data_IF_372291166988
#
_entry.id   IF_372291166988
#
_cell.length_a   1.000
_cell.length_b   1.000
_cell.length_c   1.000
_cell.angle_alpha   90.00
_cell.angle_beta   90.00
_cell.angle_gamma   90.00
#
_symmetry.space_group_name_H-M   'P 1'
#
loop_
_entity.id
_entity.type
_entity.pdbx_description
1 polymer ?
#
# COMPACT_ATOMS: atom_id res chain seq x y z
N UNK A 1 -20.35 64.67 -4.49
CA UNK A 1 -19.61 63.81 -5.33
C UNK A 1 -18.05 63.84 -4.94
N UNK A 2 -17.68 65.42 -5.64
CA UNK A 2 -15.86 65.27 -5.04
C UNK A 2 -16.00 65.58 -3.17
N UNK A 3 -16.60 65.71 -2.31
CA UNK A 3 -16.35 65.09 -0.86
C UNK A 3 -15.72 63.97 -0.61
N UNK A 4 -16.54 63.05 -1.58
CA UNK A 4 -16.34 61.16 -1.49
C UNK A 4 -15.24 61.02 -2.12
N UNK A 5 -14.86 61.55 -3.52
CA UNK A 5 -13.70 61.66 -4.27
C UNK A 5 -12.07 62.01 -3.52
N UNK A 6 -12.49 63.23 -2.42
CA UNK A 6 -11.47 63.86 -1.62
C UNK A 6 -11.21 62.68 -0.47
N UNK A 7 -12.38 62.36 -0.23
CA UNK A 7 -12.17 61.15 1.60
C UNK A 7 -11.71 60.03 0.95
N UNK A 8 -12.17 59.68 -0.17
CA UNK A 8 -11.58 58.52 -0.59
C UNK A 8 -10.12 58.40 -1.51
N UNK A 9 -9.62 59.84 -1.72
CA UNK A 9 -8.50 59.75 -2.34
C UNK A 9 -7.58 59.99 -1.10
N UNK A 10 -7.59 60.38 0.27
CA UNK A 10 -6.98 60.45 1.28
C UNK A 10 -6.71 59.37 1.76
N UNK A 11 -7.63 58.34 1.75
CA UNK A 11 -7.33 57.13 2.52
C UNK A 11 -6.41 55.74 1.43
N UNK A 12 -6.19 56.34 -0.06
CA UNK A 12 -5.58 55.32 -0.63
C UNK A 12 -4.24 55.35 -0.63
N UNK A 13 -3.55 54.03 -1.25
CA UNK A 13 -1.99 54.17 -1.09
C UNK A 13 -1.76 53.72 -2.03
N UNK A 14 -0.39 54.44 -2.57
CA UNK A 14 0.79 54.58 -3.67
C UNK A 14 0.83 52.97 -3.93
N UNK A 15 -0.30 52.75 -5.44
CA UNK A 15 -0.17 51.68 -6.21
C UNK A 15 -1.63 50.97 -6.52
N UNK A 16 -2.66 51.56 -5.46
CA UNK A 16 -4.01 50.93 -5.39
C UNK A 16 -4.63 51.29 -6.87
N UNK A 17 -5.65 50.52 -7.69
CA UNK A 17 -6.14 50.81 -8.62
C UNK A 17 -6.63 52.04 -9.02
N UNK A 18 -7.57 52.38 -7.94
CA UNK A 18 -8.28 53.85 -7.87
C UNK A 18 -7.09 55.11 -8.16
N UNK A 19 -6.28 55.01 -7.17
CA UNK A 19 -5.29 55.96 -7.42
C UNK A 19 -4.34 55.91 -9.22
N UNK A 20 -4.48 54.72 -9.90
CA UNK A 20 -4.08 55.40 -11.39
C UNK A 20 -5.13 55.72 -12.19
N UNK A 21 -6.38 55.19 -11.80
CA UNK A 21 -7.71 55.64 -12.68
C UNK A 21 -7.68 57.47 -12.31
N UNK A 22 -7.60 57.52 -10.96
CA UNK A 22 -7.65 59.07 -10.56
C UNK A 22 -6.11 60.40 -11.34
N UNK A 23 -5.00 59.48 -11.35
CA UNK A 23 -4.03 59.97 -12.12
C UNK A 23 -4.33 60.18 -13.66
N UNK A 24 -5.21 59.19 -14.24
CA UNK A 24 -5.05 59.30 -15.44
C UNK A 24 -6.75 60.84 -15.90
N UNK A 25 -7.15 60.88 -14.68
CA UNK A 25 -8.53 61.98 -14.74
C UNK A 25 -7.60 63.34 -14.10
N UNK A 26 -6.36 63.34 -13.52
CA UNK A 26 -5.72 64.58 -12.88
C UNK A 26 -4.37 64.75 -13.94
N UNK A 27 -4.53 64.74 -15.18
CA UNK A 27 -3.65 65.10 -16.11
C UNK A 27 -3.89 66.51 -16.78
N UNK A 28 -2.86 67.21 -17.07
CA UNK A 28 -2.74 68.97 -17.39
C UNK A 28 -4.20 68.66 -18.27
N UNK A 29 -4.89 70.02 -17.99
CA UNK A 29 -5.99 70.19 -18.73
C UNK A 29 -7.13 68.70 -19.05
N UNK A 30 -6.41 67.94 -17.73
CA UNK A 30 -7.38 67.01 -18.00
C UNK A 30 -9.22 67.19 -17.33
N UNK A 31 -9.67 66.42 -17.43
CA UNK A 31 -11.50 66.29 -16.89
C UNK A 31 -11.54 66.71 -15.73
N UNK A 32 -10.72 66.34 -14.62
CA UNK A 32 -10.86 66.74 -13.28
C UNK A 32 -9.79 68.09 -12.96
N UNK A 33 -9.44 68.84 -13.72
CA UNK A 33 -8.88 69.93 -13.42
C UNK A 33 -9.53 70.94 -14.19
N UNK A 34 -10.55 70.55 -15.19
CA UNK A 34 -11.54 71.30 -16.09
C UNK A 34 -12.69 71.59 -15.48
N UNK A 35 -12.96 70.68 -14.83
CA UNK A 35 -14.46 70.00 -13.78
C UNK A 35 -13.98 71.38 -12.47
N UNK A 36 -13.04 71.19 -11.84
CA UNK A 36 -12.03 72.29 -10.54
C UNK A 36 -12.68 73.43 -11.41
N UNK A 37 -11.94 73.60 -12.64
CA UNK A 37 -11.84 75.05 -13.14
C UNK A 37 -13.46 76.02 -13.13
N UNK A 38 -14.23 75.01 -13.69
CA UNK A 38 -16.16 74.74 -13.74
C UNK A 38 -16.42 75.57 -12.77
N UNK A 39 -16.23 74.58 -11.48
CA UNK A 39 -16.35 75.15 -9.95
C UNK A 39 -16.35 76.16 -9.09
N UNK A 40 -14.88 76.16 -9.33
CA UNK A 40 -14.33 77.88 -9.56
C UNK A 40 -14.32 78.52 -9.87
N UNK A 41 -14.99 78.93 -11.07
CA UNK A 41 -15.66 79.98 -11.26
C UNK A 41 -17.15 80.29 -11.06
N UNK A 42 -17.88 79.00 -10.81
CA UNK A 42 -19.15 79.19 -10.00
C UNK A 42 -19.42 79.32 -8.56
N UNK A 43 -17.95 79.33 -8.13
CA UNK A 43 -17.94 79.29 -6.40
C UNK A 43 -17.28 80.88 -6.41
N UNK A 44 -16.87 81.43 -7.24
CA UNK A 44 -16.20 83.08 -7.51
C UNK A 44 -17.33 83.46 -7.64
N UNK A 45 -18.11 83.36 -8.75
CA UNK A 45 -19.38 84.07 -8.88
C UNK A 45 -20.47 83.99 -8.13
N UNK A 46 -20.53 82.81 -7.35
CA UNK A 46 -21.58 82.85 -6.02
C UNK A 46 -21.06 83.34 -4.66
N UNK A 47 -19.72 83.75 -4.73
CA UNK A 47 -19.26 84.06 -3.53
C UNK A 47 -19.84 85.32 -2.98
N UNK A 48 -20.53 85.67 -1.28
CA UNK A 48 -20.70 86.55 -0.74
C UNK A 48 -19.90 87.98 -1.20
N UNK A 49 -20.39 88.88 -1.85
CA UNK A 49 -19.94 90.16 -1.63
C UNK A 49 -18.82 90.68 -0.84
N UNK A 50 -18.25 90.83 0.13
CA UNK A 50 -18.16 91.64 1.12
C UNK A 50 -18.57 93.20 0.99
N UNK A 51 -19.99 93.30 1.44
CA UNK A 51 -21.12 94.68 1.95
C UNK A 51 -22.75 94.25 1.43
N UNK A 52 -22.84 93.02 1.63
CA UNK A 52 -24.31 92.61 1.47
C UNK A 52 -25.31 92.97 3.13
N UNK A 53 -24.72 94.05 3.39
CA UNK A 53 -25.67 94.10 5.10
C UNK A 53 -27.05 94.89 4.81
N UNK A 54 -27.41 95.69 3.72
CA UNK A 54 -28.16 96.61 3.68
C UNK A 54 -28.75 96.26 1.74
N UNK A 55 -29.75 96.05 1.13
CA UNK A 55 -31.00 95.65 1.01
C UNK A 55 -31.48 94.68 0.09
N UNK A 56 -32.66 94.65 0.79
CA UNK A 56 -33.20 93.25 0.55
C UNK A 56 -34.07 93.45 -0.60
N UNK A 57 -34.34 91.69 -1.35
CA UNK A 57 -35.48 91.77 -1.94
C UNK A 57 -35.38 92.27 -3.64
N UNK A 58 -34.19 92.03 -4.35
CA UNK A 58 -34.42 92.12 -5.74
C UNK A 58 -33.73 90.69 -6.24
N UNK A 59 -34.04 89.76 -6.70
CA UNK A 59 -33.30 88.60 -7.06
C UNK A 59 -32.50 89.10 -8.18
N UNK A 60 -31.41 89.09 -7.96
CA UNK A 60 -30.57 89.52 -9.33
C UNK A 60 -29.46 88.15 -9.10
N UNK A 61 -30.16 87.32 -9.86
CA UNK A 61 -29.36 85.99 -10.30
C UNK A 61 -27.90 86.72 -10.80
N UNK A 62 -26.79 86.30 -10.10
CA UNK A 62 -25.65 86.65 -10.35
C UNK A 62 -25.55 86.35 -12.29
N UNK A 63 -26.09 85.24 -12.73
CA UNK A 63 -25.39 84.82 -13.72
C UNK A 63 -26.43 84.89 -15.36
N UNK A 64 -25.79 85.24 -16.74
CA UNK A 64 -27.14 85.35 -17.63
C UNK A 64 -27.57 83.87 -18.01
N UNK A 65 -28.85 83.73 -18.28
CA UNK A 65 -29.24 82.36 -18.88
C UNK A 65 -28.25 81.38 -19.62
N UNK A 66 -27.61 81.93 -20.65
CA UNK A 66 -26.13 81.62 -21.51
C UNK A 66 -25.34 80.63 -20.89
N UNK A 67 -24.71 81.78 -19.63
CA UNK A 67 -23.60 81.29 -19.03
C UNK A 67 -23.66 79.97 -17.75
N UNK A 68 -24.90 80.00 -17.20
CA UNK A 68 -25.54 78.74 -16.56
C UNK A 68 -25.44 77.65 -17.44
N UNK A 69 -26.00 77.71 -18.82
CA UNK A 69 -26.58 76.76 -19.41
C UNK A 69 -25.21 76.26 -19.91
N UNK A 70 -24.06 77.12 -20.12
CA UNK A 70 -22.83 76.34 -20.20
C UNK A 70 -21.59 75.72 -20.14
N UNK A 71 -22.19 76.17 -18.32
CA UNK A 71 -21.44 75.67 -17.39
C UNK A 71 -22.21 74.56 -16.83
N UNK A 72 -23.70 73.74 -16.91
CA UNK A 72 -24.24 73.06 -17.22
C UNK A 72 -24.11 72.17 -17.45
N UNK A 73 -23.42 72.34 -19.55
CA UNK A 73 -23.78 71.76 -20.28
C UNK A 73 -22.12 70.93 -20.45
N UNK A 74 -21.15 71.74 -19.55
CA UNK A 74 -19.91 71.38 -19.57
C UNK A 74 -19.80 70.19 -18.28
N UNK A 75 -20.61 70.85 -17.02
CA UNK A 75 -20.56 69.95 -16.26
C UNK A 75 -21.18 68.15 -16.32
N UNK A 76 -22.58 68.47 -17.18
CA UNK A 76 -23.12 67.33 -17.77
C UNK A 76 -22.34 66.11 -18.87
N UNK A 77 -21.69 67.31 -19.99
CA UNK A 77 -20.79 66.45 -20.42
C UNK A 77 -19.30 65.77 -19.90
N UNK A 78 -18.82 66.43 -19.10
CA UNK A 78 -17.88 65.44 -18.21
C UNK A 78 -18.61 64.53 -17.11
N UNK A 79 -19.44 64.32 -16.42
CA UNK A 79 -20.07 63.51 -15.48
C UNK A 79 -20.10 62.25 -15.60
N UNK A 80 -20.39 61.97 -17.57
CA UNK A 80 -20.25 60.51 -17.66
C UNK A 80 -18.74 59.97 -17.72
N UNK A 81 -17.52 60.86 -17.95
CA UNK A 81 -16.12 60.15 -17.48
C UNK A 81 -15.85 59.89 -16.32
N UNK A 82 -16.85 60.35 -15.01
CA UNK A 82 -16.52 61.03 -13.72
C UNK A 82 -17.40 59.17 -13.36
N UNK A 83 -18.40 59.09 -14.09
CA UNK A 83 -19.59 57.70 -14.25
C UNK A 83 -19.12 56.51 -14.63
N UNK A 84 -18.21 56.52 -15.95
CA UNK A 84 -17.61 55.64 -16.08
C UNK A 84 -15.92 55.16 -15.58
N UNK A 85 -15.74 55.91 -15.32
CA UNK A 85 -13.96 55.82 -14.18
C UNK A 85 -14.81 54.90 -12.72
N UNK A 86 -15.44 55.07 -12.20
CA UNK A 86 -16.02 54.41 -11.15
C UNK A 86 -16.55 53.58 -11.66
N UNK A 87 -16.95 52.97 -12.84
CA UNK A 87 -17.83 51.54 -12.84
C UNK A 87 -16.13 50.71 -13.43
N UNK A 88 -15.57 51.19 -13.90
CA UNK A 88 -13.93 50.84 -14.04
C UNK A 88 -12.94 50.37 -12.68
N UNK A 89 -13.25 50.94 -11.62
CA UNK A 89 -12.82 50.86 -10.38
C UNK A 89 -13.54 49.46 -10.15
N UNK A 90 -14.31 49.41 -10.40
CA UNK A 90 -16.06 48.39 -9.18
C UNK A 90 -15.68 47.31 -10.00
N UNK A 91 -15.14 47.32 -11.26
CA UNK A 91 -14.77 45.92 -12.46
C UNK A 91 -13.39 45.80 -11.80
N UNK A 92 -12.52 46.56 -11.74
CA UNK A 92 -11.02 46.16 -10.73
C UNK A 92 -11.41 45.71 -9.92
N UNK A 93 -12.00 46.49 -8.72
CA UNK A 93 -12.57 45.81 -7.29
C UNK A 93 -12.79 44.07 -7.45
N UNK A 94 -13.59 43.91 -8.05
CA UNK A 94 -14.44 42.50 -8.53
C UNK A 94 -13.98 41.56 -8.90
N UNK A 95 -12.72 42.01 -9.92
CA UNK A 95 -11.55 41.19 -10.56
C UNK A 95 -10.51 40.86 -9.50
N UNK A 96 -10.25 41.67 -8.92
CA UNK A 96 -9.61 41.52 -7.53
C UNK A 96 -9.34 40.72 -6.29
N UNK A 97 -10.84 40.61 -6.23
CA UNK A 97 -11.48 39.77 -5.42
C UNK A 97 -11.60 38.41 -5.91
N UNK A 98 -12.32 38.52 -7.01
CA UNK A 98 -12.37 37.29 -7.23
C UNK A 98 -10.96 36.13 -7.72
N UNK A 99 -10.16 37.04 -8.16
CA UNK A 99 -8.90 36.47 -8.02
C UNK A 99 -7.87 35.64 -6.40
N UNK A 100 -8.39 36.48 -5.53
CA UNK A 100 -8.46 36.29 -4.24
C UNK A 100 -8.74 35.05 -3.88
N UNK A 101 -10.30 34.92 -4.14
CA UNK A 101 -10.81 33.92 -3.95
C UNK A 101 -10.86 32.88 -4.63
N UNK A 102 -10.04 32.33 -6.01
CA UNK A 102 -9.64 31.15 -6.30
C UNK A 102 -8.27 31.29 -5.52
N UNK A 103 -7.48 31.77 -5.55
CA UNK A 103 -6.21 31.85 -4.49
C UNK A 103 -6.27 31.07 -3.71
N UNK A 104 -7.55 31.83 -2.59
CA UNK A 104 -8.08 30.97 -1.21
C UNK A 104 -8.40 29.30 -1.91
N UNK A 105 -9.46 29.12 -2.81
CA UNK A 105 -9.79 28.21 -3.38
C UNK A 105 -8.60 27.15 -3.38
N UNK A 106 -7.56 27.20 -3.92
CA UNK A 106 -6.06 26.75 -4.23
C UNK A 106 -6.02 26.53 -3.12
N UNK A 107 -5.29 27.17 -2.18
CA UNK A 107 -5.16 27.19 -0.73
C UNK A 107 -5.92 25.79 0.22
N UNK A 108 -7.23 26.11 0.02
CA UNK A 108 -8.38 25.30 1.13
C UNK A 108 -7.98 23.49 0.06
N UNK A 109 -8.38 23.39 -1.35
CA UNK A 109 -7.72 22.64 -1.70
C UNK A 109 -6.40 21.44 -1.10
N UNK A 110 -5.68 22.59 -1.31
CA UNK A 110 -3.99 21.85 -0.93
C UNK A 110 -4.30 21.35 0.23
N UNK A 111 -4.70 22.30 1.06
CA UNK A 111 -5.21 21.72 2.54
C UNK A 111 -5.91 20.71 2.90
N UNK A 112 -6.84 21.08 2.41
CA UNK A 112 -7.58 19.07 2.31
C UNK A 112 -7.01 18.46 1.53
N UNK A 113 -5.86 18.36 0.83
CA UNK A 113 -4.90 16.78 0.15
C UNK A 113 -4.04 16.45 1.27
N UNK A 114 -3.57 18.29 2.01
CA UNK A 114 -2.59 17.74 3.37
C UNK A 114 -2.91 16.76 4.56
N UNK A 115 -4.18 17.12 4.73
CA UNK A 115 -5.14 16.70 5.85
C UNK A 115 -5.70 15.44 5.67
N UNK A 116 -5.70 15.22 4.30
CA UNK A 116 -6.07 13.53 3.70
C UNK A 116 -4.61 12.48 4.02
N UNK A 117 -3.53 13.02 3.53
CA UNK A 117 -2.78 12.15 3.52
C UNK A 117 -2.20 12.23 5.02
N UNK A 118 -2.15 12.87 6.07
CA UNK A 118 -1.97 12.89 7.03
C UNK A 118 -2.72 11.91 8.09
N UNK A 119 -4.53 12.12 7.70
CA UNK A 119 -5.22 10.80 8.18
C UNK A 119 -5.03 9.65 7.76
N UNK A 120 -4.48 9.57 6.51
CA UNK A 120 -4.61 8.23 5.76
C UNK A 120 -3.05 7.50 6.27
N UNK A 121 -1.82 8.66 6.50
CA UNK A 121 -0.54 8.19 7.21
C UNK A 121 -0.93 7.29 9.14
N UNK A 122 -2.04 7.79 9.61
CA UNK A 122 -2.11 7.52 10.91
C UNK A 122 -2.84 6.60 10.94
N UNK A 123 -3.63 6.44 10.05
CA UNK A 123 -4.87 4.95 10.23
C UNK A 123 -3.59 4.03 9.42
N UNK A 124 -2.40 4.20 8.26
CA UNK A 124 -1.80 3.25 8.59
C UNK A 124 -0.74 2.77 9.96
N UNK A 125 -0.32 3.54 10.62
CA UNK A 125 0.17 3.28 11.71
C UNK A 125 -0.81 2.37 12.84
N UNK A 126 -1.72 2.72 12.89
CA UNK A 126 -2.90 2.16 13.55
C UNK A 126 -2.92 0.87 13.49
N UNK A 127 -3.22 0.49 12.04
CA UNK A 127 -3.37 -0.63 11.25
C UNK A 127 -1.86 -2.00 11.53
N UNK A 128 -1.17 -1.26 11.46
CA UNK A 128 0.41 -1.89 11.43
C UNK A 128 0.76 -2.04 12.78
N UNK A 129 0.28 -1.14 13.63
CA UNK A 129 0.14 -1.84 15.19
C UNK A 129 -0.92 -2.82 15.83
N UNK A 130 -2.09 -2.77 15.25
CA UNK A 130 -2.82 -3.50 15.33
C UNK A 130 -3.00 -4.85 14.98
N UNK A 131 -2.08 -5.01 13.59
CA UNK A 131 -1.65 -6.67 12.99
C UNK A 131 -0.41 -6.90 13.53
N UNK A 132 0.04 -6.18 14.35
CA UNK A 132 1.71 -6.16 14.75
C UNK A 132 2.47 -6.65 14.38
N UNK A 133 2.30 -6.40 12.51
CA UNK A 133 3.05 -6.40 11.51
C UNK A 133 4.28 -6.09 11.37
N UNK A 134 5.27 -7.02 11.32
CA UNK A 134 6.96 -6.85 11.74
C UNK A 134 7.36 -5.82 10.37
N UNK A 135 8.09 -4.99 10.89
CA UNK A 135 8.95 -3.86 9.52
C UNK A 135 10.10 -4.59 8.89
N UNK A 136 9.97 -4.61 7.83
CA UNK A 136 11.15 -5.77 6.74
C UNK A 136 12.35 -4.12 6.34
N UNK A 137 12.03 -3.25 6.75
CA UNK A 137 12.43 -2.19 6.56
C UNK A 137 14.04 -2.32 7.01
N UNK A 138 13.94 -2.85 8.51
CA UNK A 138 15.55 -2.69 9.29
C UNK A 138 16.38 -4.17 8.53
N UNK A 139 15.50 -5.27 8.08
CA UNK A 139 16.56 -6.30 7.42
C UNK A 139 16.88 -5.60 5.95
N UNK A 140 15.90 -4.70 5.33
CA UNK A 140 16.81 -4.42 3.85
C UNK A 140 17.86 -3.22 4.38
N UNK A 141 17.45 -2.08 5.06
CA UNK A 141 18.84 -1.11 5.62
C UNK A 141 20.26 -1.60 5.64
N UNK A 142 20.17 -2.76 6.71
CA UNK A 142 20.57 -3.62 7.22
C UNK A 142 21.66 -4.11 5.63
N UNK A 143 20.44 -4.65 5.05
CA UNK A 143 21.53 -5.52 3.90
C UNK A 143 21.72 -4.62 2.55
N UNK A 144 21.12 -3.20 2.71
CA UNK A 144 21.46 -2.15 1.86
C UNK A 144 22.99 -1.32 2.31
N UNK A 145 22.52 -1.23 3.27
CA UNK A 145 24.54 -0.65 4.10
C UNK A 145 25.40 -1.32 3.87
N UNK A 146 25.60 -2.87 4.35
CA UNK A 146 26.53 -3.77 3.97
C UNK A 146 26.94 -4.12 2.38
N UNK A 147 25.62 -3.14 1.32
CA UNK A 147 26.32 -3.49 -0.15
C UNK A 147 26.72 -2.70 -0.54
N UNK A 148 28.08 -3.28 -1.34
CA UNK A 148 29.13 -2.82 -2.46
C UNK A 148 28.52 -2.05 -3.09
N UNK A 149 28.41 -0.73 -4.12
CA UNK A 149 27.78 -0.56 -5.04
C UNK A 149 28.71 -1.22 -6.03
N UNK A 150 26.94 -1.11 -7.06
CA UNK A 150 26.97 -2.04 -8.21
C UNK A 150 27.12 -3.57 -8.20
N UNK A 151 27.12 -3.86 -6.97
CA UNK A 151 26.42 -5.35 -6.36
C UNK A 151 25.30 -6.04 -7.00
N UNK A 152 25.38 -6.89 -7.67
CA UNK A 152 23.79 -7.26 -8.16
C UNK A 152 23.60 -7.07 -9.49
N UNK A 153 24.25 -6.34 -10.17
CA UNK A 153 23.97 -5.49 -11.52
C UNK A 153 23.73 -7.08 -12.59
N UNK A 154 24.71 -7.41 -12.90
CA UNK A 154 24.28 -8.80 -13.47
C UNK A 154 23.23 -9.69 -13.14
N UNK A 155 22.79 -9.68 -11.76
CA UNK A 155 21.14 -9.86 -11.89
C UNK A 155 20.22 -9.58 -12.86
N UNK A 156 20.36 -7.67 -12.61
CA UNK A 156 18.98 -7.07 -13.18
C UNK A 156 19.05 -7.06 -14.68
N UNK A 157 20.84 -7.36 -14.92
CA UNK A 157 20.79 -7.24 -16.45
C UNK A 157 20.38 -8.51 -17.05
N UNK A 158 19.96 -9.23 -16.58
CA UNK A 158 19.66 -11.06 -16.67
C UNK A 158 18.45 -11.06 -17.26
N UNK A 159 18.33 -12.11 -18.33
CA UNK A 159 16.85 -11.62 -19.19
C UNK A 159 15.80 -12.68 -18.39
N UNK A 160 16.45 -13.20 -17.34
CA UNK A 160 14.85 -13.95 -16.14
C UNK A 160 14.65 -13.00 -15.47
N UNK A 161 15.65 -12.33 -14.91
CA UNK A 161 14.97 -11.04 -13.52
C UNK A 161 14.15 -10.43 -14.79
N UNK A 162 14.24 -9.99 -16.10
CA UNK A 162 13.54 -8.98 -16.81
C UNK A 162 12.24 -9.50 -17.15
N UNK A 163 11.95 -10.90 -17.73
CA UNK A 163 10.71 -11.66 -17.97
C UNK A 163 10.60 -12.02 -16.53
N UNK A 164 10.81 -12.19 -15.53
CA UNK A 164 9.83 -12.20 -13.65
C UNK A 164 8.89 -11.14 -13.88
N UNK A 165 10.07 -9.56 -13.95
CA UNK A 165 10.05 -8.15 -13.49
C UNK A 165 8.58 -7.77 -14.78
N UNK A 166 8.48 -8.43 -16.06
CA UNK A 166 7.47 -7.81 -16.84
C UNK A 166 6.16 -8.69 -16.90
N UNK A 167 6.25 -10.43 -16.54
CA UNK A 167 4.79 -10.77 -16.43
C UNK A 167 4.36 -11.03 -15.30
N UNK A 168 2.99 -10.53 -15.60
CA UNK A 168 2.18 -10.76 -14.14
C UNK A 168 1.89 -12.21 -13.71
N UNK A 169 2.08 -12.32 -12.97
CA UNK A 169 2.19 -13.87 -11.96
C UNK A 169 2.93 -14.24 -12.29
N UNK A 170 4.52 -14.16 -12.77
CA UNK A 170 5.54 -14.85 -12.37
C UNK A 170 6.18 -14.97 -11.29
N UNK A 171 7.05 -15.98 -11.30
CA UNK A 171 7.88 -16.43 -9.96
C UNK A 171 9.25 -16.75 -10.41
N UNK A 172 10.18 -16.53 -10.02
CA UNK A 172 11.72 -16.35 -9.79
C UNK A 172 12.16 -17.15 -8.53
N UNK A 173 12.64 -18.15 -8.19
CA UNK A 173 13.40 -18.77 -7.40
C UNK A 173 14.73 -18.45 -7.42
N UNK A 174 15.50 -18.18 -6.30
CA UNK A 174 17.53 -17.61 -6.14
C UNK A 174 17.19 -18.71 -5.44
N UNK A 175 18.23 -19.22 -5.32
CA UNK A 175 19.17 -20.07 -4.07
C UNK A 175 20.82 -20.15 -4.53
N UNK A 176 20.99 -20.88 -3.91
CA UNK A 176 22.86 -20.55 -3.80
C UNK A 176 23.39 -21.22 -2.51
N UNK A 177 24.49 -21.11 -1.80
CA UNK A 177 25.35 -21.93 -0.57
C UNK A 177 25.20 -20.72 0.25
N UNK A 178 25.25 -21.13 1.52
CA UNK A 178 25.12 -20.09 2.74
C UNK A 178 26.13 -18.85 2.31
N UNK A 179 26.17 -17.43 3.01
CA UNK A 179 27.42 -16.81 3.14
C UNK A 179 27.27 -16.14 1.26
N UNK A 180 27.30 -16.56 0.17
CA UNK A 180 27.50 -15.97 -1.23
C UNK A 180 26.42 -14.94 -1.56
N UNK A 181 26.16 -14.19 -0.28
CA UNK A 181 25.52 -13.11 -0.73
C UNK A 181 24.14 -12.86 -1.18
N UNK A 182 23.29 -13.71 -0.91
CA UNK A 182 21.65 -13.85 -1.33
C UNK A 182 20.97 -12.68 -0.48
N UNK A 183 21.01 -12.40 0.43
CA UNK A 183 20.67 -11.26 1.27
C UNK A 183 20.85 -9.54 0.86
N UNK A 184 22.25 -9.91 0.51
CA UNK A 184 22.52 -8.24 -0.38
C UNK A 184 22.02 -8.04 -1.92
N UNK A 185 21.92 -9.44 -2.69
CA UNK A 185 21.11 -9.48 -3.87
C UNK A 185 19.91 -8.99 -3.58
N UNK A 186 19.14 -10.05 -2.61
CA UNK A 186 17.16 -9.56 -2.55
C UNK A 186 17.33 -8.07 -2.01
N UNK A 187 18.38 -6.87 -1.46
CA UNK A 187 18.13 -5.83 -1.61
C UNK A 187 18.11 -4.96 -2.17
N UNK A 188 19.03 -5.46 -3.49
CA UNK A 188 19.35 -5.10 -4.90
C UNK A 188 18.19 -4.97 -5.71
N UNK A 189 17.46 -6.30 -5.62
CA UNK A 189 16.26 -7.00 -6.14
C UNK A 189 14.94 -5.64 -6.05
N UNK A 190 14.97 -6.03 -4.58
CA UNK A 190 14.32 -4.60 -4.08
C UNK A 190 14.06 -3.29 -4.27
N UNK A 191 15.19 -2.65 -3.88
CA UNK A 191 15.37 -1.72 -4.21
C UNK A 191 14.94 -1.49 -5.74
N UNK A 192 15.56 -2.25 -6.83
CA UNK A 192 14.87 -2.10 -8.30
C UNK A 192 14.08 -2.17 -8.58
N UNK A 193 13.05 -3.10 -8.08
CA UNK A 193 11.40 -3.02 -8.19
C UNK A 193 10.95 -2.41 -7.28
N UNK A 194 10.79 -1.43 -6.71
CA UNK A 194 10.78 0.24 -5.78
C UNK A 194 10.90 0.78 -6.37
N UNK A 195 11.91 1.03 -7.29
CA UNK A 195 11.97 2.25 -8.30
C UNK A 195 10.91 1.88 -9.42
N UNK A 196 10.75 1.08 -10.05
CA UNK A 196 10.57 0.68 -10.94
C UNK A 196 8.39 0.90 -10.33
N UNK A 197 8.02 0.81 -9.66
CA UNK A 197 6.50 0.80 -8.99
C UNK A 197 6.65 2.51 -8.92
N UNK A 198 7.39 2.88 -8.13
CA UNK A 198 7.12 4.38 -7.63
C UNK A 198 7.25 5.04 -9.51
N UNK A 199 7.27 4.73 -10.56
CA UNK A 199 7.35 4.89 -11.91
C UNK A 199 5.20 5.12 -12.35
N UNK A 200 4.79 3.77 -11.42
CA UNK A 200 3.67 3.39 -11.73
C UNK A 200 2.93 3.07 -10.58
N UNK A 201 1.92 4.50 -10.66
CA UNK A 201 1.21 4.83 -9.19
C UNK A 201 -0.10 3.36 -8.65
N UNK A 202 -0.09 2.48 -10.02
CA UNK A 202 -0.96 1.23 -9.90
C UNK A 202 -0.26 0.03 -8.97
N UNK A 203 1.27 0.05 -9.06
CA UNK A 203 1.83 -1.00 -8.52
C UNK A 203 2.49 -0.83 -7.46
N UNK A 204 2.06 -2.10 -6.25
CA UNK A 204 2.79 -1.97 -5.06
C UNK A 204 3.73 -2.75 -4.67
N UNK A 205 4.90 -2.76 -4.23
CA UNK A 205 5.66 -3.90 -3.95
C UNK A 205 5.88 -4.13 -2.28
N UNK A 206 5.50 -5.05 -1.79
CA UNK A 206 5.71 -6.16 -1.29
C UNK A 206 6.89 -7.05 -0.80
N UNK A 207 7.30 -6.82 0.71
CA UNK A 207 8.65 -8.01 0.71
C UNK A 207 9.02 -8.31 2.16
N UNK A 208 9.29 -9.34 2.44
CA UNK A 208 9.52 -9.90 3.76
C UNK A 208 10.58 -10.67 4.03
N UNK A 209 11.32 -10.61 4.85
CA UNK A 209 12.44 -11.33 5.21
C UNK A 209 12.40 -11.88 5.81
N UNK A 210 12.53 -13.50 5.96
CA UNK A 210 12.99 -14.71 6.86
C UNK A 210 14.08 -14.22 8.18
N UNK A 211 14.25 -13.72 9.04
CA UNK A 211 15.78 -14.08 9.41
C UNK A 211 15.77 -14.72 11.18
N UNK A 212 17.01 -15.52 10.84
CA UNK A 212 17.16 -16.77 12.02
C UNK A 212 17.55 -15.99 13.51
N UNK A 213 17.64 -14.70 13.22
CA UNK A 213 18.09 -13.85 14.65
C UNK A 213 17.14 -13.52 15.10
N UNK A 214 15.79 -13.33 14.33
CA UNK A 214 14.43 -12.61 14.72
C UNK A 214 13.53 -13.41 14.83
N UNK A 215 12.98 -14.52 15.91
CA UNK A 215 12.58 -15.33 16.30
C UNK A 215 10.78 -15.16 15.75
N UNK A 216 10.35 -13.83 15.98
CA UNK A 216 9.17 -13.31 15.18
C UNK A 216 9.41 -13.73 13.82
N UNK A 217 10.37 -13.36 12.78
CA UNK A 217 10.38 -13.41 11.74
C UNK A 217 10.69 -14.68 11.25
N UNK A 218 10.61 -15.81 11.82
CA UNK A 218 10.94 -17.14 11.60
C UNK A 218 8.97 -17.72 11.32
N UNK A 219 8.51 -17.17 11.87
CA UNK A 219 6.92 -17.73 11.50
C UNK A 219 6.01 -16.66 10.31
N UNK A 220 5.48 -17.99 9.81
CA UNK A 220 4.47 -17.57 8.68
C UNK A 220 3.29 -16.55 8.78
N UNK A 221 2.93 -16.37 10.17
CA UNK A 221 1.87 -15.43 10.29
C UNK A 221 2.12 -14.44 10.21
N UNK A 222 3.63 -14.02 10.41
CA UNK A 222 4.24 -12.62 10.23
C UNK A 222 4.79 -11.81 8.60
N UNK A 223 4.29 -12.98 8.53
CA UNK A 223 4.69 -13.11 6.70
C UNK A 223 3.65 -12.16 6.56
N UNK A 224 2.48 -13.19 7.01
CA UNK A 224 0.98 -12.98 6.22
C UNK A 224 0.24 -11.37 6.91
N UNK A 225 0.65 -11.21 8.29
CA UNK A 225 0.19 -10.28 8.64
C UNK A 225 0.96 -8.83 7.81
N UNK A 226 2.09 -9.15 7.79
CA UNK A 226 3.39 -7.92 6.71
C UNK A 226 2.40 -7.60 5.64
N UNK A 227 2.05 -9.10 4.49
CA UNK A 227 0.63 -8.80 3.22
C UNK A 227 -0.27 -7.87 3.35
N UNK A 228 -0.98 -8.23 4.54
CA UNK A 228 -2.21 -7.98 5.15
C UNK A 228 -2.20 -6.26 5.22
N UNK A 229 -0.73 -6.08 6.12
CA UNK A 229 -0.66 -4.35 6.23
C UNK A 229 -0.26 -3.91 5.09
N UNK A 230 0.00 -4.43 4.08
CA UNK A 230 0.39 -3.65 3.13
C UNK A 230 -0.43 -3.62 2.00
N UNK A 231 -1.70 -4.90 1.95
CA UNK A 231 -2.86 -4.72 1.52
C UNK A 231 -3.88 -3.34 1.65
N UNK A 232 -3.76 -3.33 3.30
CA UNK A 232 -4.21 -2.60 3.89
C UNK A 232 -4.13 -0.76 3.38
N UNK A 233 -2.96 -0.84 3.10
CA UNK A 233 -2.30 0.83 3.11
C UNK A 233 -2.50 1.52 1.68
N UNK A 234 -3.45 0.38 0.74
CA UNK A 234 -3.61 1.13 -0.82
C UNK A 234 -4.97 0.89 -0.61
N UNK A 235 -5.83 0.05 0.29
CA UNK A 235 -7.12 0.51 0.47
C UNK A 235 -7.72 1.97 0.98
N UNK A 236 -8.19 2.77 0.53
CA UNK A 236 -8.58 3.91 0.79
C UNK A 236 -9.60 4.18 2.03
N UNK A 237 -9.95 2.61 2.46
CA UNK A 237 -10.92 2.80 3.80
C UNK A 237 -10.44 1.18 4.02
N UNK A 238 -9.90 0.83 5.08
CA UNK A 238 -10.05 0.04 6.56
C UNK A 238 -10.90 -0.06 7.35
N UNK A 239 -12.05 -1.04 7.14
CA UNK A 239 -13.31 -1.14 7.57
C UNK A 239 -12.88 -1.94 9.33
N UNK A 240 -12.17 -0.53 10.15
CA UNK A 240 -12.05 -1.36 11.71
C UNK A 240 -12.72 -1.98 12.25
N UNK A 241 -14.25 -2.21 11.62
CA UNK A 241 -15.05 -3.00 12.53
C UNK A 241 -14.28 -4.69 12.22
N UNK A 242 -13.83 -4.67 11.07
CA UNK A 242 -13.12 -5.85 10.80
C UNK A 242 -11.71 -5.93 11.86
N UNK A 243 -11.25 -4.82 12.12
CA UNK A 243 -10.23 -5.00 13.53
C UNK A 243 -10.98 -4.98 14.68
N UNK A 244 -11.90 -3.98 15.02
CA UNK A 244 -12.14 -4.71 16.50
C UNK A 244 -12.50 -6.44 17.18
N UNK A 245 -13.19 -7.10 16.34
CA UNK A 245 -12.86 -8.25 16.73
C UNK A 245 -11.37 -8.86 16.44
N UNK A 246 -11.33 -9.06 17.96
CA UNK A 246 -9.85 -9.93 18.12
C UNK A 246 -9.59 -10.93 16.46
N UNK A 247 -8.61 -10.65 16.34
CA UNK A 247 -7.96 -11.75 15.67
C UNK A 247 -7.72 -13.40 15.97
N UNK A 248 -8.97 -13.69 16.43
CA UNK A 248 -9.35 -15.13 16.96
C UNK A 248 -8.37 -15.95 16.16
N UNK A 249 -8.00 -17.42 16.53
CA UNK A 249 -7.72 -17.97 15.79
C UNK A 249 -8.51 -18.83 14.68
N UNK A 250 -9.73 -18.82 15.07
CA UNK A 250 -11.02 -18.78 13.89
C UNK A 250 -11.10 -18.10 12.91
N UNK A 251 -10.43 -17.16 12.77
CA UNK A 251 -10.38 -15.86 11.67
C UNK A 251 -9.41 -16.05 10.88
N UNK A 252 -7.83 -17.11 11.36
CA UNK A 252 -7.19 -17.54 10.73
C UNK A 252 -6.88 -18.82 10.46
N UNK A 253 -7.91 -19.55 11.04
CA UNK A 253 -8.31 -20.32 10.57
C UNK A 253 -8.87 -20.29 9.22
N UNK A 254 -10.34 -19.79 9.33
CA UNK A 254 -10.85 -19.27 7.64
C UNK A 254 -10.11 -18.81 6.80
N UNK A 255 -9.16 -17.88 6.91
CA UNK A 255 -7.90 -17.51 5.95
C UNK A 255 -7.23 -18.80 5.67
N UNK A 256 -6.47 -19.85 6.51
CA UNK A 256 -5.49 -21.09 6.48
C UNK A 256 -6.34 -21.83 5.39
N UNK A 257 -8.13 -22.02 5.49
CA UNK A 257 -8.63 -22.84 4.58
C UNK A 257 -8.32 -22.70 3.19
N UNK A 258 -8.02 -21.49 3.17
CA UNK A 258 -7.53 -21.13 1.11
C UNK A 258 -6.10 -21.38 0.81
N UNK A 259 -5.39 -22.29 2.29
CA UNK A 259 -3.97 -22.35 1.92
C UNK A 259 -3.70 -23.70 1.76
N UNK A 260 -2.58 -24.13 1.23
CA UNK A 260 -2.22 -25.93 0.70
C UNK A 260 -2.50 -26.53 2.11
N UNK A 261 -1.98 -25.90 3.22
CA UNK A 261 -2.03 -26.24 4.34
C UNK A 261 -3.38 -26.67 5.51
N UNK A 262 -4.40 -25.61 4.99
CA UNK A 262 -5.51 -26.04 5.01
C UNK A 262 -6.37 -27.20 3.98
N UNK A 263 -6.07 -27.17 3.19
CA UNK A 263 -6.30 -28.32 2.11
C UNK A 263 -5.93 -29.70 2.39
N UNK A 264 -4.12 -29.96 3.17
CA UNK A 264 -3.84 -31.12 3.95
C UNK A 264 -5.03 -31.60 4.91
N UNK A 265 -4.95 -30.23 5.84
CA UNK A 265 -5.65 -30.65 7.62
C UNK A 265 -7.06 -31.04 7.01
N UNK A 266 -7.77 -30.85 6.38
CA UNK A 266 -9.04 -31.09 5.80
C UNK A 266 -9.02 -32.72 5.38
N UNK A 267 -7.90 -33.03 4.45
CA UNK A 267 -7.85 -34.27 3.72
C UNK A 267 -7.31 -35.37 5.10
N UNK A 268 -6.59 -34.84 5.81
CA UNK A 268 -6.14 -35.88 7.06
C UNK A 268 -7.11 -35.83 8.08
N UNK A 269 -7.60 -34.78 8.47
CA UNK A 269 -9.12 -34.95 9.04
C UNK A 269 -10.21 -35.99 8.74
N UNK A 270 -10.57 -36.03 7.73
CA UNK A 270 -11.13 -36.56 6.97
C UNK A 270 -11.20 -38.08 6.69
N UNK A 271 -10.06 -38.57 7.04
CA UNK A 271 -9.83 -40.13 7.44
C UNK A 271 -10.25 -40.67 8.30
N UNK A 272 -10.69 -42.06 7.89
CA UNK A 272 -11.51 -42.28 8.53
C UNK A 272 -10.98 -42.67 9.74
N UNK A 273 -11.82 -42.78 11.23
CA UNK A 273 -11.27 -43.35 12.36
C UNK A 273 -11.04 -44.35 12.78
N UNK A 274 -11.70 -45.70 11.98
CA UNK A 274 -11.12 -46.83 11.92
C UNK A 274 -9.92 -46.85 11.00
N UNK A 275 -9.49 -46.53 10.01
CA UNK A 275 -7.88 -46.18 9.37
C UNK A 275 -7.19 -45.77 10.53
N UNK A 276 -7.15 -44.87 10.99
CA UNK A 276 -6.50 -43.68 11.31
C UNK A 276 -5.52 -44.20 11.96
N UNK A 277 -4.93 -45.69 12.40
CA UNK A 277 -4.08 -45.85 12.97
C UNK A 277 -2.56 -46.56 11.95
N UNK A 278 -3.16 -46.95 10.39
CA UNK A 278 -2.70 -47.41 9.52
C UNK A 278 -2.33 -46.23 8.42
N UNK A 279 -3.67 -44.92 8.55
CA UNK A 279 -3.03 -43.92 7.81
C UNK A 279 -1.87 -43.01 8.53
N UNK A 280 -1.90 -43.43 9.95
CA UNK A 280 -0.68 -42.24 10.42
C UNK A 280 0.44 -43.37 10.08
N UNK A 281 0.59 -44.63 10.41
CA UNK A 281 1.72 -45.43 10.32
C UNK A 281 1.85 -45.62 8.76
N UNK A 282 1.85 -45.29 8.03
CA UNK A 282 1.99 -45.28 6.72
C UNK A 282 2.57 -43.56 6.27
N UNK A 283 1.77 -42.74 6.87
CA UNK A 283 2.50 -41.68 6.73
C UNK A 283 3.81 -40.92 7.48
N UNK A 284 4.16 -41.71 8.69
CA UNK A 284 5.02 -41.49 9.24
C UNK A 284 6.35 -42.39 8.65
N UNK A 285 6.15 -43.60 8.16
CA UNK A 285 6.83 -44.26 7.47
C UNK A 285 7.52 -43.53 5.77
N UNK A 286 6.53 -43.01 5.20
CA UNK A 286 6.80 -42.14 4.02
C UNK A 286 7.57 -40.51 4.44
N UNK A 287 7.32 -40.35 5.43
CA UNK A 287 8.02 -39.17 5.70
C UNK A 287 9.37 -39.16 6.28
N UNK A 288 9.96 -40.13 6.65
CA UNK A 288 10.73 -40.42 7.58
C UNK A 288 12.16 -41.52 6.72
N UNK A 289 11.57 -41.81 6.02
CA UNK A 289 12.31 -43.25 5.04
C UNK A 289 13.10 -41.85 4.85
N UNK A 290 14.67 -42.87 4.41
CA UNK A 290 15.96 -41.66 4.07
C UNK A 290 15.81 -42.62 2.34
N UNK A 291 14.88 -43.49 2.16
CA UNK A 291 15.50 -44.03 0.49
C UNK A 291 13.24 -44.14 -0.38
N UNK A 292 12.96 -43.95 -0.96
CA UNK A 292 12.04 -44.26 -1.60
C UNK A 292 11.31 -45.88 -1.09
N UNK A 293 10.39 -46.39 -0.34
CA UNK A 293 9.89 -47.42 -0.27
C UNK A 293 9.31 -48.56 -0.79
N UNK A 294 9.71 -49.75 -1.42
CA UNK A 294 8.66 -50.79 -2.54
C UNK A 294 7.26 -50.98 -1.16
N UNK A 295 6.46 -51.08 -1.87
CA UNK A 295 4.77 -51.38 -1.85
C UNK A 295 4.75 -52.66 -0.51
N UNK A 296 5.82 -53.87 -1.39
CA UNK A 296 5.50 -55.22 -0.05
C UNK A 296 6.60 -54.63 0.95
N UNK A 297 7.46 -53.95 0.72
CA UNK A 297 8.27 -53.44 1.87
C UNK A 297 7.38 -52.37 2.88
N UNK A 298 6.67 -51.87 2.77
CA UNK A 298 5.34 -50.94 3.31
C UNK A 298 4.34 -51.83 3.74
N UNK A 299 3.74 -52.98 3.17
CA UNK A 299 2.87 -53.53 3.42
C UNK A 299 3.41 -54.66 4.85
N UNK A 300 4.61 -54.85 4.72
CA UNK A 300 5.26 -55.91 5.96
C UNK A 300 5.74 -54.45 7.15
N UNK A 301 5.88 -53.46 7.14
CA UNK A 301 6.03 -52.35 8.08
C UNK A 301 4.75 -52.14 8.71
N UNK A 302 3.55 -52.35 7.93
CA UNK A 302 2.33 -51.63 8.21
C UNK A 302 1.53 -53.04 9.27
N UNK A 303 1.57 -54.05 9.07
CA UNK A 303 1.71 -55.29 9.52
C UNK A 303 2.19 -55.44 10.81
N UNK A 304 3.21 -54.78 11.37
CA UNK A 304 3.98 -54.79 12.58
C UNK A 304 3.13 -54.06 13.59
N UNK A 305 3.14 -54.37 14.97
CA UNK A 305 2.68 -53.71 16.21
C UNK A 305 3.15 -53.85 16.14
N UNK A 306 3.75 -51.92 16.40
CA UNK A 306 5.11 -51.39 17.64
C UNK A 306 4.21 -51.12 18.88
N UNK A 307 3.50 -51.37 19.14
CA UNK A 307 2.91 -50.90 20.94
C UNK A 307 3.36 -52.12 21.27
N UNK A 308 4.85 -51.90 22.29
CA UNK A 308 5.14 -53.02 23.32
C UNK A 308 6.17 -53.49 22.53
N UNK A 309 6.21 -55.00 22.63
CA UNK A 309 7.30 -55.74 21.84
C UNK A 309 6.86 -55.99 20.93
N UNK A 310 7.72 -55.20 19.52
CA UNK A 310 7.80 -55.17 18.32
C UNK A 310 7.27 -57.04 17.89
N UNK A 311 5.90 -56.99 17.53
CA UNK A 311 5.40 -58.47 16.52
C UNK A 311 4.57 -57.96 15.49
N UNK A 312 5.13 -59.18 14.68
CA UNK A 312 4.14 -59.47 13.08
C UNK A 312 3.09 -59.53 13.19
N UNK A 313 1.84 -59.05 13.00
CA UNK A 313 0.46 -59.73 13.14
C UNK A 313 0.22 -60.10 11.93
N UNK A 314 -0.48 -61.56 11.49
CA UNK A 314 -0.85 -61.75 10.67
C UNK A 314 -2.18 -61.77 10.27
N UNK A 315 -2.89 -61.10 11.19
CA UNK A 315 -4.70 -60.98 10.63
C UNK A 315 -4.29 -59.37 10.25
N UNK A 316 -3.30 -58.81 10.03
CA UNK A 316 -3.15 -57.58 9.64
C UNK A 316 -2.24 -57.59 8.54
N UNK A 317 -1.71 -58.19 8.06
CA UNK A 317 -1.16 -58.24 6.85
C UNK A 317 -2.34 -58.35 5.72
N UNK A 318 -1.77 -57.27 4.58
CA UNK A 318 -2.53 -57.07 3.47
C UNK A 318 -2.82 -58.24 2.43
N UNK A 319 -3.79 -58.84 2.57
CA UNK A 319 -3.98 -59.83 0.97
C UNK A 319 -2.98 -59.50 -0.29
N UNK A 320 -3.74 -58.35 -0.76
CA UNK A 320 -2.96 -58.08 -1.93
C UNK A 320 -2.17 -56.80 -1.33
N UNK A 321 -0.75 -56.35 -1.08
CA UNK A 321 -0.29 -55.36 -0.96
C UNK A 321 -0.22 -53.88 -2.11
N UNK A 322 -1.36 -53.79 -2.69
CA UNK A 322 -1.88 -52.78 -3.91
C UNK A 322 -2.75 -52.66 -2.76
N UNK A 323 -3.83 -52.52 -1.76
CA UNK A 323 -4.52 -52.18 -1.19
C UNK A 323 -4.20 -51.52 -0.24
N UNK A 324 -2.75 -51.13 -0.11
CA UNK A 324 -2.26 -50.07 0.29
C UNK A 324 -2.65 -48.65 -0.07
N UNK A 325 -3.10 -48.80 -1.39
CA UNK A 325 -2.60 -47.41 -2.30
C UNK A 325 -4.45 -47.06 -1.99
N UNK A 326 -5.13 -47.35 -1.07
CA UNK A 326 -6.69 -47.60 -0.76
C UNK A 326 -6.44 -46.52 0.48
N UNK A 327 -5.04 -46.14 1.55
CA UNK A 327 -4.59 -45.62 2.87
C UNK A 327 -4.75 -44.38 1.70
N UNK A 328 -5.17 -43.47 2.80
CA UNK A 328 -4.72 -42.15 2.44
C UNK A 328 -4.45 -41.83 0.62
N UNK A 329 -5.74 -42.29 -0.48
CA UNK A 329 -5.42 -41.77 -1.69
C UNK A 329 -4.74 -40.71 -2.19
N UNK A 330 -5.41 -39.76 -1.42
CA UNK A 330 -5.34 -37.86 -2.37
C UNK A 330 -3.73 -37.41 -1.76
N UNK A 331 -2.86 -38.15 -1.07
CA UNK A 331 -1.65 -38.27 -0.21
C UNK A 331 -0.41 -38.71 -0.28
N UNK A 332 -0.86 -40.16 -1.42
CA UNK A 332 -0.04 -41.51 -1.82
C UNK A 332 0.10 -41.61 -3.32
N UNK A 333 0.98 -41.46 -3.29
CA UNK A 333 1.17 -42.04 -5.07
C UNK A 333 2.40 -42.76 -5.51
N UNK A 334 1.77 -43.84 -6.85
CA UNK A 334 3.23 -44.82 -7.00
C UNK A 334 3.89 -44.20 -8.24
N UNK A 335 5.17 -44.77 -8.02
CA UNK A 335 6.69 -44.57 -9.16
C UNK A 335 6.76 -46.10 -9.80
N UNK A 336 6.49 -46.11 -11.12
CA UNK A 336 7.77 -46.80 -11.59
C UNK A 336 8.68 -46.53 -12.27
N UNK A 337 9.90 -47.38 -11.62
CA UNK A 337 11.05 -47.43 -12.66
C UNK A 337 10.90 -48.14 -13.80
N UNK A 338 10.79 -47.04 -14.65
CA UNK A 338 10.62 -47.22 -15.91
C UNK A 338 12.31 -47.36 -16.98
N UNK A 339 13.47 -48.23 -16.12
CA UNK A 339 14.69 -48.52 -16.56
C UNK A 339 14.70 -49.26 -17.66
N UNK A 340 14.81 -49.03 -18.96
CA UNK A 340 14.82 -49.39 -20.64
C UNK A 340 16.25 -50.27 -20.34
N UNK A 341 16.27 -51.51 -19.78
CA UNK A 341 17.13 -52.71 -19.71
C UNK A 341 16.38 -54.26 -19.62
N UNK A 342 16.89 -54.41 -20.82
CA UNK A 342 16.34 -56.33 -20.51
C UNK A 342 16.76 -56.76 -19.29
N UNK A 343 15.34 -56.98 -18.27
CA UNK A 343 15.26 -57.60 -17.72
C UNK A 343 13.87 -58.25 -17.31
N UNK A 344 13.40 -59.05 -17.62
CA UNK A 344 11.45 -59.15 -17.56
C UNK A 344 10.87 -58.90 -16.32
N UNK A 345 11.83 -58.91 -14.78
CA UNK A 345 11.10 -59.71 -13.69
C UNK A 345 11.59 -58.87 -12.77
N UNK A 346 10.48 -58.07 -12.41
CA UNK A 346 10.13 -56.98 -11.39
C UNK A 346 10.27 -55.63 -11.64
N UNK A 347 9.09 -55.05 -12.58
CA UNK A 347 8.31 -53.95 -12.24
C UNK A 347 8.27 -53.37 -10.66
N UNK A 348 9.44 -52.93 -10.07
CA UNK A 348 9.31 -52.00 -8.80
C UNK A 348 8.88 -50.91 -8.59
N UNK A 349 7.56 -51.80 -7.91
CA UNK A 349 6.57 -50.33 -7.92
C UNK A 349 7.53 -49.52 -6.35
N UNK A 350 7.27 -48.42 -5.91
CA UNK A 350 7.35 -47.27 -5.20
C UNK A 350 6.51 -46.63 -4.92
N UNK A 351 6.33 -46.59 -3.44
CA UNK A 351 5.20 -45.60 -3.06
C UNK A 351 5.91 -44.15 -2.13
N UNK A 352 5.25 -43.25 -2.49
CA UNK A 352 5.43 -42.06 -2.36
C UNK A 352 4.66 -41.22 -2.20
N UNK A 353 4.96 -39.60 -0.75
CA UNK A 353 4.01 -38.86 -0.73
C UNK A 353 3.92 -38.00 -2.37
N UNK A 354 2.18 -38.12 -2.55
CA UNK A 354 1.49 -37.25 -4.03
C UNK A 354 2.46 -35.92 -3.92
N UNK A 355 3.06 -35.03 -2.94
CA UNK A 355 3.76 -33.97 -3.30
C UNK A 355 4.35 -33.76 -2.14
N UNK A 356 5.91 -32.92 -2.30
CA UNK A 356 6.71 -33.25 -1.09
C UNK A 356 6.27 -32.21 0.09
N UNK A 357 5.22 -31.17 -0.22
CA UNK A 357 4.67 -30.40 0.72
C UNK A 357 3.64 -30.63 1.68
N UNK A 358 3.54 -31.93 1.11
CA UNK A 358 2.70 -32.92 2.46
C UNK A 358 3.66 -33.37 3.25
N UNK A 359 4.74 -33.86 3.18
CA UNK A 359 6.06 -33.89 3.73
C UNK A 359 6.22 -32.42 4.87
N UNK A 360 6.37 -31.70 4.36
CA UNK A 360 6.71 -30.55 5.04
C UNK A 360 5.26 -29.89 5.94
N UNK A 361 4.52 -29.98 5.48
CA UNK A 361 3.20 -29.83 6.49
C UNK A 361 3.34 -31.07 7.73
N UNK A 362 3.25 -32.43 7.25
CA UNK A 362 3.11 -33.58 8.53
C UNK A 362 4.30 -32.89 9.45
N UNK A 363 5.15 -32.67 9.63
CA UNK A 363 6.58 -32.45 9.97
C UNK A 363 6.33 -30.95 10.72
N UNK A 364 5.59 -29.87 9.74
CA UNK A 364 5.86 -28.50 10.54
C UNK A 364 5.27 -28.11 12.11
N UNK A 365 6.02 -27.48 13.02
CA UNK A 365 5.06 -26.96 14.05
C UNK A 365 3.80 -26.16 13.84
N UNK A 366 2.90 -26.16 12.70
CA UNK A 366 2.41 -25.55 12.00
C UNK A 366 0.84 -26.56 12.49
N UNK A 367 1.19 -28.00 12.47
CA UNK A 367 -0.25 -28.76 12.81
C UNK A 367 0.24 -29.35 14.04
N UNK A 368 0.61 -29.04 14.84
CA UNK A 368 0.45 -29.14 16.57
C UNK A 368 -0.74 -28.39 16.81
N UNK A 369 -1.34 -27.02 16.10
CA UNK A 369 -2.07 -26.24 16.91
C UNK A 369 -3.06 -26.39 16.49
N UNK A 370 -2.98 -27.05 15.07
CA UNK A 370 -4.53 -27.23 14.34
C UNK A 370 -5.48 -28.41 14.73
N UNK A 371 -6.71 -28.59 13.93
CA UNK A 371 -7.60 -30.07 14.36
C UNK A 371 -6.86 -31.55 13.64
N UNK A 372 -5.85 -31.39 12.81
CA UNK A 372 -4.63 -32.18 12.40
C UNK A 372 -4.13 -32.85 12.99
N UNK A 373 -3.94 -32.17 14.53
CA UNK A 373 -2.80 -32.42 15.64
C UNK A 373 -2.03 -33.78 15.70
N UNK A 374 -3.08 -35.00 15.60
CA UNK A 374 -3.23 -36.37 16.16
C UNK A 374 -1.85 -36.38 14.70
N UNK A 375 -1.62 -36.29 13.81
CA UNK A 375 -1.10 -36.24 12.49
C UNK A 375 0.42 -35.67 12.79
N UNK A 376 0.49 -35.07 13.71
CA UNK A 376 1.77 -34.50 13.68
C UNK A 376 3.02 -35.40 13.52
N UNK A 377 4.12 -35.20 12.65
CA UNK A 377 5.01 -36.45 12.85
C UNK A 377 6.58 -35.46 13.51
N UNK A 378 6.79 -35.96 14.66
CA UNK A 378 8.00 -35.26 15.60
C UNK A 378 8.89 -36.05 15.22
N UNK A 379 10.32 -35.57 14.36
CA UNK A 379 11.74 -35.29 14.39
C UNK A 379 12.44 -35.49 14.98
N UNK A 380 12.48 -37.26 15.94
CA UNK A 380 13.61 -36.89 17.23
C UNK A 380 14.72 -37.06 16.98
N UNK A 381 15.29 -35.81 16.70
CA UNK A 381 17.04 -36.18 16.48
C UNK A 381 17.73 -36.64 17.22
N UNK A 382 18.08 -37.99 17.02
CA UNK A 382 18.63 -39.00 17.75
C UNK A 382 20.21 -38.39 17.96
N UNK A 383 20.34 -37.50 19.53
CA UNK A 383 21.64 -37.16 19.71
C UNK A 383 22.97 -38.08 19.99
N UNK A 384 24.00 -38.32 18.89
CA UNK A 384 24.87 -39.87 19.19
C UNK A 384 25.07 -39.41 20.96
N UNK A 385 24.75 -40.94 21.30
CA UNK A 385 25.34 -40.95 22.57
C UNK A 385 26.80 -41.66 22.22
N UNK A 386 27.79 -40.92 22.80
CA UNK A 386 28.86 -41.01 23.14
C UNK A 386 30.11 -41.25 21.67
N UNK A 387 30.37 -40.66 20.60
CA UNK A 387 30.75 -40.81 19.70
C UNK A 387 30.96 -41.97 18.92
N UNK A 388 30.25 -43.23 19.21
CA UNK A 388 30.00 -44.34 18.11
C UNK A 388 29.44 -44.18 17.40
N UNK A 389 29.55 -44.87 15.76
CA UNK A 389 28.54 -44.57 15.24
C UNK A 389 27.39 -46.07 15.62
N UNK A 390 26.06 -45.48 15.84
CA UNK A 390 25.15 -46.91 16.04
C UNK A 390 25.31 -48.23 14.76
N UNK A 391 25.39 -49.45 14.98
CA UNK A 391 25.87 -49.90 13.99
C UNK A 391 24.55 -50.15 12.65
N UNK A 392 25.14 -50.02 11.04
CA UNK A 392 24.00 -49.67 10.40
C UNK A 392 23.08 -50.61 10.37
N UNK A 393 21.83 -50.23 10.42
CA UNK A 393 20.67 -51.20 10.32
C UNK A 393 20.75 -51.49 8.70
N UNK A 394 21.59 -52.47 8.11
CA UNK A 394 21.33 -52.87 7.15
C UNK A 394 21.08 -54.60 7.17
N UNK A 395 20.48 -55.12 8.25
CA UNK A 395 20.27 -56.49 8.42
C UNK A 395 18.62 -56.31 9.13
N UNK A 396 18.23 -55.49 9.59
CA UNK A 396 16.81 -56.08 9.79
C UNK A 396 15.74 -55.52 8.82
N UNK A 397 15.57 -56.49 8.16
CA UNK A 397 13.86 -56.60 7.34
C UNK A 397 13.14 -56.41 8.51
#
# INVERSE_FOLDING_TARGET
MLLILQDQAEQARAGDPWSLTLQSLDVPNGPLQQFRAALEVLNSKLAPVEGWSKLGKVFLWPFEREDIDRILKTIERRRVVFDLARQDDHILLSKAIENDVEALQCRFDQTGKTFARIQINEDHKRLRRWLSARDPSKNYNKALNERHKGTGKWFLESNAFIEWKREPKSFLWLYGIPGCGKSILSSTIVEDVICHCELDNELAVVYFYFDFNDVEKQRDENLLRSLVSFAGLRASFVPWEIASTSLSSAKLWYLCQKTLDGTYARIVCNIDKEHSQYDLKLLQWLTNSARPLRIQELAEVLAMNVNGSPRFDPERHFADPQDILELCPSLVTLGSNTSKAFDEEASTNYIGLAHFSVKEYLISGRIKYGPARSFCIQRIKLKRINGRRLPRISSAI
#
